data_IF_875641186390
#
_entry.id   IF_875641186390
#
_cell.length_a   1.000
_cell.length_b   1.000
_cell.length_c   1.000
_cell.angle_alpha   90.00
_cell.angle_beta   90.00
_cell.angle_gamma   90.00
#
_symmetry.space_group_name_H-M   'P 1'
#
loop_
_entity.id
_entity.type
_entity.pdbx_description
1 polymer ?
#
# COMPACT_ATOMS: atom_id res chain seq x y z
N UNK A 1 14.94 3.41 -8.61
CA UNK A 1 14.63 4.96 -7.80
C UNK A 1 14.04 4.21 -6.42
N UNK A 2 14.67 4.86 -5.30
CA UNK A 2 13.44 4.75 -3.95
C UNK A 2 12.83 6.38 -4.50
N UNK A 3 11.95 6.88 -4.59
CA UNK A 3 11.28 8.37 -4.28
C UNK A 3 10.45 8.99 -3.16
N UNK A 4 10.76 9.61 -2.38
CA UNK A 4 9.55 9.90 -1.15
C UNK A 4 9.95 11.32 -0.64
N UNK A 5 9.05 12.00 0.51
CA UNK A 5 9.47 13.46 0.90
C UNK A 5 10.43 13.09 2.18
N UNK A 6 10.96 14.10 2.27
CA UNK A 6 11.65 14.32 3.62
C UNK A 6 11.93 13.62 4.98
N UNK A 7 10.40 13.25 5.03
CA UNK A 7 10.27 12.47 6.37
C UNK A 7 9.57 11.07 5.70
N UNK A 8 10.38 10.43 4.37
CA UNK A 8 9.82 9.00 4.26
C UNK A 8 11.23 8.17 4.63
N UNK A 9 10.87 6.91 5.48
CA UNK A 9 11.92 6.27 5.91
C UNK A 9 11.72 4.74 5.03
N UNK A 10 12.57 4.05 4.38
CA UNK A 10 12.47 2.75 3.42
C UNK A 10 13.08 1.86 4.13
N UNK A 11 12.95 0.67 3.95
CA UNK A 11 13.43 -0.73 5.02
C UNK A 11 13.75 -1.22 3.85
N UNK A 12 14.87 -1.53 3.70
CA UNK A 12 15.65 -2.25 2.42
C UNK A 12 15.30 -3.55 2.25
N UNK A 13 15.28 -4.31 3.26
CA UNK A 13 15.27 -5.57 3.01
C UNK A 13 13.85 -6.27 2.36
N UNK A 14 12.59 -5.05 3.09
CA UNK A 14 11.13 -5.59 2.32
C UNK A 14 11.17 -4.91 1.17
N UNK A 15 12.49 -3.66 0.58
CA UNK A 15 12.22 -3.26 -0.50
C UNK A 15 12.74 -4.09 -1.78
N UNK A 16 13.69 -4.53 -1.16
CA UNK A 16 14.34 -6.12 -1.97
C UNK A 16 13.93 -7.11 -1.58
N UNK A 17 12.97 -7.62 -0.77
CA UNK A 17 11.98 -8.57 -1.29
C UNK A 17 10.75 -8.40 -2.26
N UNK A 18 10.03 -7.10 -2.02
CA UNK A 18 9.04 -6.43 -3.30
C UNK A 18 10.01 -6.76 -4.46
N UNK A 19 10.43 -6.00 -5.01
CA UNK A 19 11.33 -5.82 -5.97
C UNK A 19 12.05 -7.40 -6.78
N UNK A 20 12.22 -8.41 -5.86
CA UNK A 20 13.14 -9.83 -6.01
C UNK A 20 11.87 -10.09 -7.67
N UNK A 21 10.74 -10.01 -7.26
CA UNK A 21 10.07 -10.91 -8.40
C UNK A 21 9.39 -9.89 -9.60
N UNK A 22 10.20 -8.56 -9.89
CA UNK A 22 9.76 -8.00 -10.59
C UNK A 22 10.55 -7.58 -11.97
N UNK A 23 10.38 -7.39 -13.02
CA UNK A 23 11.36 -7.34 -14.09
C UNK A 23 11.45 -5.69 -14.45
N UNK A 24 13.03 -5.35 -13.88
CA UNK A 24 13.30 -3.66 -13.60
C UNK A 24 13.48 -3.00 -14.83
N UNK A 25 13.01 -4.13 -15.97
CA UNK A 25 13.18 -3.44 -17.56
C UNK A 25 11.99 -2.95 -17.76
N UNK A 26 10.98 -3.47 -17.17
CA UNK A 26 9.68 -2.93 -17.80
C UNK A 26 9.75 -1.42 -17.13
N UNK A 27 8.50 -0.92 -17.28
CA UNK A 27 8.00 0.57 -17.07
C UNK A 27 7.05 0.55 -15.89
N UNK A 28 8.07 -0.16 -14.52
CA UNK A 28 7.11 0.17 -13.21
C UNK A 28 7.36 1.16 -12.37
N UNK A 29 5.74 1.72 -11.91
CA UNK A 29 6.16 2.66 -10.84
C UNK A 29 5.01 1.83 -9.88
N UNK A 30 5.56 1.70 -8.28
CA UNK A 30 5.02 1.18 -7.28
C UNK A 30 4.58 1.82 -6.26
N UNK A 31 3.32 1.82 -5.58
CA UNK A 31 3.14 2.61 -4.80
C UNK A 31 1.53 2.05 -4.37
N UNK A 32 1.16 1.52 -3.20
CA UNK A 32 -0.66 1.48 -2.80
C UNK A 32 -1.29 2.31 -2.02
N UNK A 33 -0.25 3.23 -1.48
CA UNK A 33 -0.78 4.66 -0.71
C UNK A 33 -0.91 5.62 -1.91
N UNK A 34 -2.34 5.57 -2.26
CA UNK A 34 -2.90 6.28 -3.55
C UNK A 34 -3.80 7.16 -2.94
N UNK A 35 -3.73 8.68 -3.29
CA UNK A 35 -4.63 9.55 -2.67
C UNK A 35 -5.27 9.45 -4.29
N UNK A 36 -7.42 9.50 -3.81
CA UNK A 36 -7.94 9.58 -4.81
C UNK A 36 -9.58 9.89 -4.24
N UNK A 37 -9.94 10.69 -5.15
CA UNK A 37 -10.97 11.18 -4.76
C UNK A 37 -10.88 11.96 -3.30
N UNK A 38 -10.02 12.84 -2.32
CA UNK A 38 -9.99 13.16 -1.24
C UNK A 38 -9.41 12.18 -0.54
N UNK A 39 -9.44 10.95 -0.25
CA UNK A 39 -8.79 9.73 0.44
C UNK A 39 -7.50 9.34 0.18
N UNK A 40 -7.04 8.91 1.19
CA UNK A 40 -5.84 7.60 1.19
C UNK A 40 -5.52 7.09 2.11
N UNK A 41 -4.81 5.90 2.37
CA UNK A 41 -4.83 5.31 1.52
C UNK A 41 -5.90 4.93 0.89
N UNK A 42 -6.58 5.00 -0.92
CA UNK A 42 -7.73 5.07 -1.03
C UNK A 42 -7.43 3.37 -2.31
N UNK A 43 -8.44 2.73 -1.53
CA UNK A 43 -8.39 1.05 -1.94
C UNK A 43 -9.11 1.21 -3.56
N UNK A 44 -9.63 2.01 -4.02
CA UNK A 44 -10.24 2.15 -4.81
C UNK A 44 -9.99 3.14 -6.18
N UNK A 45 -8.44 3.57 -5.46
CA UNK A 45 -7.57 4.60 -7.12
C UNK A 45 -7.39 3.59 -8.06
N UNK A 46 -7.65 4.49 -9.03
CA UNK A 46 -6.97 3.48 -10.34
C UNK A 46 -5.32 2.95 -10.33
N UNK A 47 -5.29 1.28 -10.63
CA UNK A 47 -4.03 0.98 -10.52
C UNK A 47 -4.11 -0.60 -10.96
N UNK A 48 -2.99 -0.93 -11.10
CA UNK A 48 -3.33 -2.30 -11.69
C UNK A 48 -2.48 -3.39 -10.38
N UNK A 49 -2.51 -4.70 -10.94
CA UNK A 49 -1.63 -5.48 -10.49
C UNK A 49 -0.81 -6.44 -10.91
N UNK A 50 0.29 -6.61 -10.21
CA UNK A 50 1.67 -7.25 -10.77
C UNK A 50 1.00 -8.97 -11.58
N UNK A 51 2.05 -9.29 -12.52
CA UNK A 51 1.62 -10.11 -13.56
C UNK A 51 2.02 -11.50 -12.62
N UNK A 52 2.44 -11.45 -11.53
CA UNK A 52 2.70 -13.20 -11.15
C UNK A 52 0.95 -12.95 -9.91
N UNK A 53 0.44 -12.17 -9.91
CA UNK A 53 -0.59 -12.27 -9.21
C UNK A 53 -1.44 -12.66 -9.98
N UNK A 54 -2.09 -12.87 -11.26
CA UNK A 54 -2.90 -13.11 -12.41
C UNK A 54 -3.65 -14.52 -12.24
N UNK A 55 -2.85 -15.61 -11.08
CA UNK A 55 -2.63 -16.95 -11.06
C UNK A 55 -3.35 -16.95 -9.74
N UNK A 56 -3.62 -16.01 -9.32
CA UNK A 56 -3.45 -16.03 -7.71
C UNK A 56 -4.98 -16.00 -7.16
N UNK A 57 -5.84 -17.32 -6.83
CA UNK A 57 -7.22 -16.73 -6.41
C UNK A 57 -6.89 -15.72 -5.11
N UNK A 58 -7.59 -14.54 -5.73
CA UNK A 58 -7.49 -13.66 -4.19
C UNK A 58 -9.04 -14.17 -3.14
N UNK A 59 -8.28 -13.98 -1.97
CA UNK A 59 -9.26 -14.40 -0.67
C UNK A 59 -10.71 -13.59 -0.84
N UNK A 60 -12.19 -14.17 -0.79
CA UNK A 60 -13.33 -13.08 -1.04
C UNK A 60 -13.19 -12.37 0.49
N UNK A 61 -14.12 -11.23 0.56
CA UNK A 61 -14.15 -10.78 1.27
C UNK A 61 -14.64 -11.27 3.00
N UNK A 62 -15.44 -12.54 2.40
CA UNK A 62 -16.14 -13.63 3.51
C UNK A 62 -14.92 -13.93 4.17
N UNK A 63 -13.92 -14.93 3.30
CA UNK A 63 -12.47 -15.36 3.67
C UNK A 63 -12.01 -14.75 4.23
N UNK A 64 -11.33 -13.48 4.63
CA UNK A 64 -10.93 -12.03 4.80
C UNK A 64 -11.41 -11.37 6.16
N UNK A 65 -13.02 -11.66 5.84
CA UNK A 65 -13.49 -10.90 7.41
C UNK A 65 -13.69 -12.48 8.29
N UNK A 66 -14.08 -13.75 7.53
CA UNK A 66 -14.16 -14.94 8.50
C UNK A 66 -12.48 -15.44 8.99
N UNK A 67 -12.00 -14.90 8.45
CA UNK A 67 -10.38 -14.98 8.90
C UNK A 67 -9.87 -14.61 10.84
N UNK A 68 -9.17 -15.04 11.14
CA UNK A 68 -8.83 -15.04 12.34
C UNK A 68 -8.00 -13.65 12.77
N UNK A 69 -7.15 -12.88 11.99
CA UNK A 69 -6.97 -10.99 11.41
C UNK A 69 -8.05 -10.53 11.50
N UNK A 70 -9.13 -10.83 10.45
CA UNK A 70 -10.41 -10.17 10.05
C UNK A 70 -11.45 -10.08 11.55
N UNK A 71 -11.74 -11.12 12.03
CA UNK A 71 -12.41 -11.17 13.20
C UNK A 71 -12.08 -10.22 13.77
N UNK A 72 -11.10 -10.39 14.42
CA UNK A 72 -10.21 -9.56 15.58
C UNK A 72 -10.39 -7.98 15.05
N UNK A 73 -10.06 -7.46 13.98
CA UNK A 73 -10.10 -5.97 13.57
C UNK A 73 -11.56 -5.61 13.66
N UNK A 74 -12.50 -6.44 13.20
CA UNK A 74 -14.11 -6.42 13.22
C UNK A 74 -14.39 -5.77 14.40
N UNK A 75 -13.60 -6.73 15.56
CA UNK A 75 -14.34 -6.70 17.35
C UNK A 75 -13.44 -5.43 17.60
N UNK A 76 -12.49 -5.18 16.79
CA UNK A 76 -11.66 -3.73 17.61
C UNK A 76 -12.13 -2.30 17.44
N UNK A 77 -12.82 -2.26 16.13
CA UNK A 77 -13.48 -1.51 15.44
C UNK A 77 -14.78 -1.13 15.70
N UNK A 78 -15.45 -2.42 16.08
CA UNK A 78 -16.73 -2.23 16.06
C UNK A 78 -16.72 -2.16 17.62
N UNK A 79 -15.87 -2.53 18.40
CA UNK A 79 -16.20 -2.65 19.89
C UNK A 79 -17.24 -3.94 20.76
N UNK A 80 -17.62 -4.23 19.71
CA UNK A 80 -18.64 -5.80 19.93
C UNK A 80 -17.98 -7.22 20.44
N UNK A 81 -18.10 -7.48 21.85
CA UNK A 81 -17.40 -8.88 22.29
C UNK A 81 -17.63 -10.01 21.56
N UNK A 82 -18.88 -9.97 20.40
CA UNK A 82 -19.22 -10.91 20.07
C UNK A 82 -20.36 -10.62 18.82
N UNK A 83 -19.67 -11.15 17.43
CA UNK A 83 -20.23 -10.80 16.28
C UNK A 83 -20.62 -11.91 15.63
N UNK A 84 -22.05 -12.29 15.67
CA UNK A 84 -22.43 -13.64 14.73
C UNK A 84 -21.98 -13.75 13.29
N UNK A 85 -22.06 -14.94 12.83
CA UNK A 85 -21.36 -15.29 11.57
C UNK A 85 -22.40 -14.64 10.51
N UNK A 86 -23.63 -14.29 10.58
CA UNK A 86 -24.61 -13.58 9.83
C UNK A 86 -24.50 -11.80 9.73
N UNK A 87 -23.81 -11.30 10.92
CA UNK A 87 -23.03 -10.13 11.03
C UNK A 87 -21.89 -9.64 9.92
N UNK A 88 -20.93 -10.78 10.71
CA UNK A 88 -19.50 -10.58 9.18
C UNK A 88 -20.27 -10.48 7.97
N UNK A 89 -21.08 -11.51 7.25
CA UNK A 89 -21.75 -11.40 5.70
C UNK A 89 -21.93 -10.74 5.92
N UNK A 90 -23.13 -9.84 6.46
CA UNK A 90 -24.08 -8.84 6.71
C UNK A 90 -23.12 -7.35 6.15
N UNK A 91 -22.00 -7.57 6.88
CA UNK A 91 -20.91 -6.64 6.77
C UNK A 91 -19.96 -6.29 5.82
N UNK A 92 -19.79 -7.96 5.20
CA UNK A 92 -19.13 -8.43 3.97
C UNK A 92 -19.70 -7.85 2.96
N UNK A 93 -21.24 -8.00 2.98
CA UNK A 93 -21.95 -7.64 1.45
C UNK A 93 -21.93 -5.83 2.07
N UNK A 94 -22.42 -5.19 3.17
CA UNK A 94 -22.34 -4.19 2.69
C UNK A 94 -20.66 -3.27 2.28
N UNK A 95 -19.64 -3.92 2.94
CA UNK A 95 -18.05 -3.25 2.48
C UNK A 95 -18.09 -4.08 0.71
N UNK A 96 -18.87 -5.31 0.10
CA UNK A 96 -18.60 -5.16 -1.33
C UNK A 96 -19.64 -4.14 -2.05
N UNK A 97 -20.38 -3.69 -1.22
CA UNK A 97 -21.39 -2.39 -1.82
C UNK A 97 -20.92 -1.19 -1.36
N UNK A 98 -19.70 -1.02 -1.02
CA UNK A 98 -19.03 0.49 -0.37
C UNK A 98 -19.85 1.54 -1.56
N UNK A 99 -20.75 2.34 -1.86
CA UNK A 99 -21.14 3.23 -2.93
C UNK A 99 -20.04 3.86 -3.53
N UNK A 100 -19.31 3.83 -4.61
CA UNK A 100 -18.69 4.52 -5.13
C UNK A 100 -17.15 3.30 -5.44
N UNK A 101 -16.82 2.05 -5.10
CA UNK A 101 -15.95 0.82 -5.77
C UNK A 101 -15.93 1.70 -7.62
N UNK A 102 -14.91 2.67 -7.70
CA UNK A 102 -14.95 2.75 -9.11
C UNK A 102 -14.10 2.04 -10.08
N UNK A 103 -13.14 1.69 -9.10
CA UNK A 103 -11.63 0.84 -10.19
C UNK A 103 -11.49 -0.69 -9.59
N UNK A 104 -11.19 -1.59 -10.18
CA UNK A 104 -11.16 -3.10 -9.58
C UNK A 104 -9.79 -3.16 -10.06
N UNK A 105 -8.60 -3.29 -9.58
CA UNK A 105 -7.45 -3.24 -10.35
C UNK A 105 -7.31 -4.56 -10.77
N UNK A 106 -6.72 -4.87 -11.59
CA UNK A 106 -6.58 -5.89 -12.77
C UNK A 106 -4.53 -6.52 -12.46
N UNK A 107 -4.68 -7.51 -12.42
CA UNK A 107 -3.38 -8.26 -12.91
C UNK A 107 -2.89 -7.77 -14.78
N UNK A 108 -1.81 -7.16 -15.12
CA UNK A 108 -1.55 -7.12 -16.52
C UNK A 108 -0.24 -8.28 -16.66
N UNK A 109 -0.51 -8.56 -17.67
CA UNK A 109 0.27 -9.95 -18.46
C UNK A 109 -0.22 -10.39 -20.28
N UNK A 110 1.28 -10.26 -20.53
CA UNK A 110 2.98 -9.35 -20.14
C UNK A 110 2.39 -8.04 -20.76
N UNK A 111 1.98 -7.03 -19.87
CA UNK A 111 1.61 -5.64 -19.97
C UNK A 111 1.81 -4.58 -19.32
N UNK A 112 2.33 -3.41 -20.03
CA UNK A 112 2.30 -2.13 -19.00
C UNK A 112 1.14 -1.86 -18.06
N UNK A 113 1.13 -1.65 -16.68
CA UNK A 113 0.23 -0.87 -15.86
C UNK A 113 0.06 0.76 -16.77
N UNK A 114 -0.85 0.60 -17.80
CA UNK A 114 -1.61 1.98 -18.55
C UNK A 114 -2.67 2.55 -17.56
N UNK A 115 -2.79 3.89 -17.77
CA UNK A 115 -4.52 4.71 -17.52
C UNK A 115 -5.13 3.61 -17.90
N UNK A 116 -5.60 3.33 -19.36
CA UNK A 116 -6.58 2.88 -19.91
C UNK A 116 -6.75 1.34 -18.87
N UNK A 117 -5.68 0.59 -18.69
CA UNK A 117 -5.77 -0.59 -17.55
C UNK A 117 -5.98 -1.04 -16.50
N UNK A 118 -5.78 0.37 -15.68
CA UNK A 118 -5.88 1.30 -14.71
C UNK A 118 -7.54 1.67 -14.08
N UNK A 119 -7.92 1.95 -15.41
CA UNK A 119 -9.07 2.78 -15.33
C UNK A 119 -10.41 1.80 -15.83
N UNK A 120 -10.10 0.15 -15.44
CA UNK A 120 -11.25 -0.60 -15.94
C UNK A 120 -12.55 -0.33 -14.49
N UNK A 121 -13.78 0.15 -15.21
CA UNK A 121 -14.52 0.63 -14.09
C UNK A 121 -15.25 -0.34 -13.50
N UNK A 122 -15.39 -0.66 -12.33
CA UNK A 122 -17.04 -1.54 -11.61
C UNK A 122 -17.79 -1.71 -12.89
N UNK A 123 -18.16 -2.74 -13.22
CA UNK A 123 -19.22 -2.84 -14.35
C UNK A 123 -20.91 -2.05 -13.65
N UNK A 124 -20.69 -2.49 -12.75
CA UNK A 124 -22.08 -2.41 -11.64
C UNK A 124 -21.93 -0.49 -10.88
N UNK A 125 -20.72 -0.08 -11.21
CA UNK A 125 -20.99 1.18 -10.67
C UNK A 125 -21.76 2.54 -11.05
N UNK A 126 -22.22 2.31 -12.17
CA UNK A 126 -23.07 3.18 -12.98
C UNK A 126 -22.73 4.31 -13.12
N UNK A 127 -21.06 4.64 -12.64
CA UNK A 127 -20.12 5.99 -13.35
C UNK A 127 -19.56 6.29 -13.92
N UNK A 128 -19.73 7.08 -14.88
CA UNK A 128 -19.89 7.76 -16.21
C UNK A 128 -18.72 9.18 -16.02
N UNK A 129 -18.22 9.01 -14.73
CA UNK A 129 -16.97 10.03 -14.17
C UNK A 129 -15.73 9.87 -15.16
N UNK A 130 -15.33 10.63 -15.95
CA UNK A 130 -13.65 10.44 -16.00
C UNK A 130 -13.02 9.63 -15.25
N UNK A 131 -12.19 8.95 -15.57
CA UNK A 131 -11.12 8.52 -14.90
C UNK A 131 -9.90 9.20 -14.56
N UNK A 132 -9.68 9.97 -13.08
CA UNK A 132 -8.40 10.61 -13.08
C UNK A 132 -7.51 9.91 -12.54
N UNK A 133 -6.11 10.48 -13.06
CA UNK A 133 -4.76 9.84 -12.19
C UNK A 133 -5.10 10.01 -10.74
N UNK A 134 -4.57 8.79 -9.91
CA UNK A 134 -4.41 8.96 -8.51
C UNK A 134 -3.19 9.27 -8.57
N UNK A 135 -2.83 10.13 -7.06
CA UNK A 135 -1.68 10.55 -6.72
C UNK A 135 -0.76 9.59 -5.81
N UNK A 136 0.08 9.36 -5.83
CA UNK A 136 1.06 8.41 -4.33
C UNK A 136 1.22 9.48 -3.57
N UNK A 137 0.83 9.03 -2.56
CA UNK A 137 1.58 10.29 -1.03
C UNK A 137 2.86 10.31 -1.02
N UNK A 138 3.36 11.16 -1.07
CA UNK A 138 5.18 11.29 -1.24
C UNK A 138 5.46 10.96 0.10
N UNK A 139 5.32 11.15 1.44
CA UNK A 139 5.77 10.78 2.24
C UNK A 139 5.71 9.25 2.62
N UNK A 140 4.68 8.53 2.05
CA UNK A 140 4.48 7.10 2.29
C UNK A 140 5.70 6.33 1.10
N UNK A 141 6.12 7.04 0.02
CA UNK A 141 6.78 6.81 -1.01
C UNK A 141 6.55 5.88 -1.79
N UNK A 142 7.62 6.33 -2.95
CA UNK A 142 7.29 4.83 -4.24
C UNK A 142 8.50 4.28 -4.92
N UNK A 143 8.37 3.63 -5.45
CA UNK A 143 9.22 2.98 -6.50
C UNK A 143 9.20 2.74 -7.71
N UNK A 144 10.37 3.16 -7.97
CA UNK A 144 10.77 3.27 -10.25
C UNK A 144 11.78 2.49 -10.07
N UNK A 145 11.05 1.89 -11.79
CA UNK A 145 11.78 0.72 -12.54
C UNK A 145 12.90 1.77 -12.85
N UNK A 146 13.81 0.28 -13.28
CA UNK A 146 15.02 1.11 -14.00
C UNK A 146 14.71 1.67 -15.96
N UNK A 147 13.54 0.43 -16.06
CA UNK A 147 13.14 0.45 -16.98
C UNK A 147 12.07 1.95 -17.68
N UNK A 148 11.16 2.14 -16.26
CA UNK A 148 10.70 3.34 -16.49
C UNK A 148 11.13 4.73 -16.21
N UNK A 149 12.59 4.92 -15.74
CA UNK A 149 13.68 5.92 -16.20
C UNK A 149 14.47 6.24 -17.32
N UNK A 150 14.04 4.73 -18.07
CA UNK A 150 14.25 4.85 -19.67
C UNK A 150 13.19 5.35 -20.38
N UNK A 151 11.83 4.91 -19.84
CA UNK A 151 10.98 5.17 -20.78
C UNK A 151 10.59 7.00 -20.97
N UNK A 152 10.74 7.66 -19.77
CA UNK A 152 10.70 8.61 -19.95
C UNK A 152 12.16 9.69 -20.30
N UNK A 153 12.04 10.13 -21.58
CA UNK A 153 12.97 10.85 -21.33
C UNK A 153 12.92 12.79 -20.48
N UNK A 154 14.20 12.65 -20.17
CA UNK A 154 14.43 13.79 -19.19
C UNK A 154 13.36 15.03 -19.49
N UNK A 155 13.83 15.53 -20.98
CA UNK A 155 13.18 16.73 -21.60
C UNK A 155 11.50 16.77 -21.43
N UNK A 156 11.04 15.27 -21.70
CA UNK A 156 9.73 15.22 -21.88
C UNK A 156 9.39 14.93 -20.37
N UNK A 157 10.11 14.56 -19.68
CA UNK A 157 9.47 14.86 -17.87
C UNK A 157 9.64 16.29 -17.54
N UNK A 158 10.85 16.80 -18.08
CA UNK A 158 10.75 17.99 -17.49
C UNK A 158 10.01 19.40 -18.29
N UNK A 159 9.74 19.04 -19.55
CA UNK A 159 8.39 19.64 -20.07
C UNK A 159 6.84 19.21 -19.62
N UNK A 160 6.82 18.22 -19.08
CA UNK A 160 5.70 17.67 -17.89
C UNK A 160 5.41 18.34 -16.76
N UNK A 161 6.51 18.24 -16.00
CA UNK A 161 6.91 19.53 -14.98
C UNK A 161 6.77 20.99 -14.73
N UNK A 162 7.00 21.08 -15.87
CA UNK A 162 7.12 23.21 -16.11
C UNK A 162 5.54 23.67 -16.53
N UNK A 163 4.60 22.43 -16.96
CA UNK A 163 3.47 22.67 -16.70
C UNK A 163 2.36 22.79 -15.41
N UNK A 164 3.40 22.31 -14.65
CA UNK A 164 2.28 22.85 -13.27
C UNK A 164 2.62 24.11 -12.50
N UNK A 165 1.45 24.65 -12.48
CA UNK A 165 1.32 25.70 -11.84
C UNK A 165 0.64 25.77 -10.12
N UNK A 166 0.12 24.96 -9.93
CA UNK A 166 -0.67 24.75 -9.05
C UNK A 166 -0.22 23.58 -8.47
N UNK A 167 0.53 22.71 -8.53
CA UNK A 167 0.61 21.30 -7.66
C UNK A 167 0.99 21.34 -6.28
N UNK A 168 -0.13 20.65 -5.20
CA UNK A 168 0.29 20.77 -3.82
C UNK A 168 1.33 20.01 -3.38
N UNK A 169 2.36 19.22 -4.18
CA UNK A 169 3.49 18.40 -3.84
C UNK A 169 4.18 17.96 -4.92
N UNK A 170 5.69 17.73 -4.87
CA UNK A 170 6.46 16.72 -5.99
C UNK A 170 5.82 15.60 -6.41
N UNK A 171 4.81 14.83 -5.15
CA UNK A 171 4.39 13.32 -5.25
C UNK A 171 3.42 13.72 -6.58
N UNK A 172 2.51 14.64 -6.08
CA UNK A 172 1.33 15.08 -7.34
C UNK A 172 2.30 15.36 -8.89
N UNK A 173 2.86 15.86 -8.67
CA UNK A 173 3.40 16.77 -10.19
C UNK A 173 3.81 15.34 -10.26
N UNK A 174 4.91 14.33 -10.13
CA UNK A 174 5.92 13.21 -10.63
C UNK A 174 4.09 12.09 -10.94
N UNK A 175 3.32 11.91 -10.27
CA UNK A 175 1.91 11.12 -10.66
C UNK A 175 1.25 11.44 -11.67
N UNK A 176 1.11 12.66 -12.10
CA UNK A 176 0.52 12.73 -13.03
C UNK A 176 1.30 13.13 -14.51
N UNK A 177 2.54 13.58 -14.62
CA UNK A 177 3.23 13.31 -15.44
C UNK A 177 3.62 11.67 -15.80
N UNK A 178 3.35 11.19 -14.76
CA UNK A 178 3.36 9.11 -15.26
C UNK A 178 2.35 9.20 -16.03
N UNK A 179 0.76 9.33 -15.55
CA UNK A 179 0.17 9.14 -16.12
C UNK A 179 0.01 9.88 -17.54
N UNK A 180 0.51 10.96 -17.60
CA UNK A 180 0.55 11.59 -19.24
C UNK A 180 1.15 11.15 -20.05
N UNK A 181 2.25 10.44 -19.38
CA UNK A 181 3.27 9.43 -20.47
C UNK A 181 2.80 8.11 -20.08
N UNK A 182 1.72 7.61 -20.05
CA UNK A 182 1.01 6.28 -20.54
C UNK A 182 1.52 4.97 -19.41
N UNK A 183 1.96 5.58 -18.08
CA UNK A 183 2.26 4.84 -16.81
C UNK A 183 1.78 5.34 -16.03
N UNK A 184 0.60 3.91 -15.45
CA UNK A 184 0.09 3.97 -14.44
C UNK A 184 0.18 3.61 -13.24
N UNK A 185 0.15 3.79 -11.77
CA UNK A 185 0.83 2.93 -10.95
C UNK A 185 0.45 1.66 -10.88
N UNK A 186 1.34 0.73 -10.42
CA UNK A 186 1.18 -0.89 -10.27
C UNK A 186 1.15 -1.17 -8.74
N UNK A 187 0.17 -1.57 -7.89
CA UNK A 187 0.12 -2.13 -6.24
C UNK A 187 0.89 -3.56 -6.15
N UNK A 188 1.91 -3.38 -5.30
CA UNK A 188 3.18 -4.16 -4.92
C UNK A 188 2.40 -5.68 -4.92
N UNK A 189 1.37 -5.68 -4.63
CA UNK A 189 1.05 -7.18 -4.83
C UNK A 189 0.46 -7.90 -3.25
N UNK A 190 0.98 -7.82 -2.41
CA UNK A 190 0.61 -8.04 -0.78
C UNK A 190 -0.57 -8.03 -0.59
N UNK A 191 -1.18 -7.13 -1.43
CA UNK A 191 -2.20 -5.68 -0.84
C UNK A 191 -4.13 -6.15 -1.61
N UNK A 192 -3.50 -7.21 -2.77
CA UNK A 192 -5.16 -7.14 -3.15
C UNK A 192 -5.73 -8.44 -2.82
N UNK A 193 -5.38 -9.12 -1.77
CA UNK A 193 -5.66 -10.00 -0.68
C UNK A 193 -6.65 -9.15 0.32
N UNK A 194 -6.34 -7.85 0.65
CA UNK A 194 -7.11 -7.11 1.51
C UNK A 194 -8.22 -6.01 1.03
N UNK A 195 -8.88 -6.00 0.26
CA UNK A 195 -9.34 -5.17 -1.16
C UNK A 195 -9.95 -4.16 -0.31
N UNK A 196 -9.85 -4.14 0.96
CA UNK A 196 -10.76 -3.48 1.68
C UNK A 196 -10.33 -2.64 3.26
N UNK A 197 -9.22 -3.20 3.35
CA UNK A 197 -8.41 -2.78 4.70
C UNK A 197 -7.17 -2.20 4.60
N UNK A 198 -7.46 -1.03 4.74
CA UNK A 198 -6.36 0.56 4.65
C UNK A 198 -5.39 -0.42 5.41
N UNK A 199 -5.74 -0.82 6.22
CA UNK A 199 -4.29 -1.18 7.45
C UNK A 199 -3.36 -2.08 7.36
N UNK A 200 -3.25 -2.57 5.64
CA UNK A 200 -2.73 -3.53 4.76
C UNK A 200 -1.99 -2.33 3.86
N UNK A 201 -1.44 -1.43 4.16
CA UNK A 201 -0.53 -0.69 3.24
C UNK A 201 0.84 -0.90 3.15
N UNK A 202 2.00 -1.43 2.24
CA UNK A 202 3.04 -1.44 2.75
C UNK A 202 3.94 -0.37 2.48
N UNK A 203 3.20 0.48 1.57
CA UNK A 203 4.21 2.03 1.42
C UNK A 203 2.87 3.11 2.93
N UNK A 204 3.80 3.87 3.40
CA UNK A 204 3.48 4.61 4.68
C UNK A 204 3.18 4.15 5.81
N UNK A 205 2.72 2.99 5.91
CA UNK A 205 2.69 1.71 7.19
C UNK A 205 1.85 2.40 8.39
N UNK A 206 1.24 3.75 7.70
CA UNK A 206 0.94 4.66 9.26
C UNK A 206 0.01 4.57 10.02
N UNK A 207 -1.07 4.13 10.30
CA UNK A 207 -1.96 4.04 11.58
C UNK A 207 -1.57 2.72 12.72
N UNK A 208 -0.69 2.42 12.57
CA UNK A 208 -0.04 1.58 13.56
C UNK A 208 1.43 1.16 13.99
N UNK A 209 2.46 1.95 13.06
CA UNK A 209 3.31 1.69 13.23
C UNK A 209 4.08 2.65 14.70
N UNK A 210 3.36 3.36 14.74
CA UNK A 210 3.34 4.30 16.37
C UNK A 210 3.12 3.62 17.24
N UNK A 211 2.23 2.06 16.97
CA UNK A 211 1.74 1.54 17.79
C UNK A 211 3.03 -0.24 18.33
N UNK A 212 3.56 -0.29 16.85
CA UNK A 212 4.54 -0.88 16.92
C UNK A 212 5.65 -0.40 17.67
N UNK A 213 5.78 0.73 17.34
CA UNK A 213 6.69 1.64 18.58
C UNK A 213 6.57 1.59 19.76
N UNK A 214 5.55 1.70 20.53
CA UNK A 214 4.56 1.54 21.60
C UNK A 214 4.86 0.06 22.13
N UNK A 215 5.49 -0.66 21.34
CA UNK A 215 5.50 -2.41 22.26
C UNK A 215 6.82 -2.28 22.67
N UNK A 216 8.08 -1.11 23.00
CA UNK A 216 8.80 -0.68 23.99
C UNK A 216 8.19 -0.58 25.25
N UNK A 217 6.77 0.49 25.46
CA UNK A 217 6.69 1.04 27.02
C UNK A 217 5.94 -0.29 27.63
N UNK A 218 5.80 -1.55 26.60
CA UNK A 218 4.77 -2.22 27.68
C UNK A 218 5.40 -3.63 27.42
N UNK A 219 6.56 -4.15 27.56
CA UNK A 219 7.64 -4.95 27.66
C UNK A 219 6.97 -6.34 27.15
N UNK A 220 6.25 -6.57 26.58
CA UNK A 220 5.06 -8.38 26.42
C UNK A 220 5.31 -8.17 24.92
N UNK A 221 6.53 -8.77 24.00
CA UNK A 221 6.36 -9.02 22.89
C UNK A 221 5.03 -9.78 22.03
N UNK A 222 3.92 -10.61 23.30
CA UNK A 222 2.91 -11.19 22.96
C UNK A 222 1.96 -10.27 22.33
N UNK A 223 1.95 -9.12 22.71
CA UNK A 223 1.37 -7.80 22.00
C UNK A 223 1.17 -7.86 20.39
N UNK A 224 2.47 -8.23 19.89
CA UNK A 224 2.54 -8.03 18.53
C UNK A 224 1.69 -9.09 17.65
N UNK A 225 0.30 -9.22 17.11
CA UNK A 225 -0.63 -9.79 16.53
C UNK A 225 0.00 -10.36 15.03
N UNK A 226 -0.88 -11.37 14.22
CA UNK A 226 -0.60 -11.66 13.09
C UNK A 226 -0.30 -10.61 12.56
N UNK A 227 -1.22 -9.36 12.28
CA UNK A 227 -1.53 -8.17 11.27
C UNK A 227 -0.23 -7.20 12.08
N UNK A 228 0.22 -7.08 12.96
CA UNK A 228 1.70 -6.44 13.56
C UNK A 228 2.83 -6.99 12.63
N UNK A 229 2.92 -8.58 12.76
CA UNK A 229 4.03 -9.60 12.16
C UNK A 229 4.32 -9.37 11.36
N UNK A 230 2.89 -9.33 10.37
CA UNK A 230 2.99 -9.30 8.60
C UNK A 230 3.45 -7.81 8.50
N UNK A 231 2.59 -6.59 9.01
CA UNK A 231 3.41 -5.31 8.79
C UNK A 231 4.57 -5.58 9.09
N UNK A 232 5.50 -5.51 10.18
CA UNK A 232 6.86 -5.34 10.17
C UNK A 232 7.90 -6.42 9.26
N UNK A 233 7.01 -7.07 8.75
CA UNK A 233 7.52 -7.87 7.90
C UNK A 233 7.67 -7.06 6.17
N UNK A 234 6.57 -6.90 5.95
CA UNK A 234 6.44 -6.19 4.36
C UNK A 234 6.24 -5.20 4.27
N UNK A 235 6.26 -3.82 5.05
CA UNK A 235 6.31 -2.68 5.50
C UNK A 235 7.81 -2.40 4.72
N UNK A 236 7.28 -1.55 3.14
CA UNK A 236 8.38 -1.18 2.37
C UNK A 236 8.55 0.07 2.65
N UNK A 237 7.86 0.87 3.58
CA UNK A 237 8.17 2.61 4.06
C UNK A 237 7.06 2.99 4.97
N UNK A 238 7.73 3.71 5.77
CA UNK A 238 6.52 4.41 6.79
C UNK A 238 6.75 6.16 6.19
N UNK A 239 5.83 7.10 6.55
CA UNK A 239 5.90 8.53 6.63
C UNK A 239 5.97 9.09 8.68
N UNK A 240 7.01 9.68 8.48
CA UNK A 240 7.45 9.80 9.57
C UNK A 240 6.43 11.39 10.35
N UNK A 241 5.86 12.13 8.99
CA UNK A 241 4.93 13.08 9.24
C UNK A 241 5.70 14.03 9.96
N UNK A 242 7.44 14.70 9.10
CA UNK A 242 7.98 15.97 9.46
C UNK A 242 7.13 16.76 9.61
N UNK A 243 6.18 17.47 8.99
CA UNK A 243 5.66 18.69 9.02
C UNK A 243 4.77 18.85 10.15
N UNK A 244 4.67 18.00 10.82
CA UNK A 244 3.94 18.01 12.54
C UNK A 244 4.67 18.20 13.59
N UNK A 245 6.18 17.63 13.63
CA UNK A 245 7.14 17.70 14.20
C UNK A 245 7.61 19.33 14.38
N UNK A 246 7.98 20.08 15.31
CA UNK A 246 8.27 21.05 15.52
C UNK A 246 9.97 20.75 15.64
N UNK A 247 10.38 19.58 16.23
CA UNK A 247 11.54 19.49 16.63
C UNK A 247 12.08 18.32 15.92
N UNK A 248 13.18 19.05 15.15
CA UNK A 248 14.58 18.33 14.49
C UNK A 248 15.06 17.67 14.65
N UNK A 249 15.50 17.59 15.97
CA UNK A 249 16.32 16.63 16.36
C UNK A 249 15.42 15.22 17.08
N UNK A 250 14.27 15.76 17.64
CA UNK A 250 13.35 14.39 17.67
C UNK A 250 12.90 13.50 16.41
N UNK A 251 12.75 14.64 15.02
CA UNK A 251 12.09 13.49 14.20
C UNK A 251 13.53 12.96 13.69
N UNK A 252 14.71 13.62 13.96
CA UNK A 252 16.19 12.83 13.20
C UNK A 252 16.32 11.60 14.21
N UNK A 253 16.12 11.34 15.55
CA UNK A 253 16.15 10.49 16.41
C UNK A 253 15.17 9.45 16.36
N UNK A 254 13.64 9.91 16.19
CA UNK A 254 12.80 9.04 15.75
C UNK A 254 12.86 7.95 13.90
N UNK A 255 13.72 8.80 13.82
CA UNK A 255 14.19 8.45 11.80
C UNK A 255 15.32 7.09 11.86
N UNK A 256 16.05 7.41 12.84
CA UNK A 256 17.13 6.38 13.23
C UNK A 256 16.72 5.50 14.34
N UNK A 257 15.34 5.64 15.21
CA UNK A 257 14.93 4.82 15.99
C UNK A 257 14.57 3.49 15.16
N UNK A 258 13.47 3.79 14.46
CA UNK A 258 12.43 3.31 13.55
C UNK A 258 12.79 2.05 13.25
N UNK A 259 13.83 1.90 12.22
CA UNK A 259 14.48 1.10 11.63
C UNK A 259 15.26 -0.51 12.83
N UNK A 260 15.56 0.49 13.63
CA UNK A 260 16.25 -0.04 14.72
C UNK A 260 15.43 -1.12 15.91
N UNK A 261 13.99 -0.22 15.95
CA UNK A 261 12.41 -0.98 16.58
C UNK A 261 12.11 -2.31 15.94
N UNK A 262 12.24 -2.06 14.22
CA UNK A 262 11.80 -2.97 13.68
C UNK A 262 12.48 -4.09 13.61
N UNK A 263 14.09 -4.03 13.32
CA UNK A 263 14.70 -5.43 13.36
C UNK A 263 14.80 -5.80 14.56
N UNK A 264 14.43 -4.96 16.07
CA UNK A 264 14.78 -5.80 17.37
C UNK A 264 13.40 -6.30 17.25
N UNK A 265 11.97 -5.78 16.82
CA UNK A 265 10.92 -6.91 16.58
C UNK A 265 11.17 -8.23 15.81
N UNK A 266 11.42 -7.97 14.48
CA UNK A 266 11.78 -9.18 13.85
C UNK A 266 12.70 -10.13 14.29
N UNK A 267 13.40 -9.82 15.35
CA UNK A 267 14.55 -11.00 16.02
C UNK A 267 13.90 -11.55 17.06
N UNK A 268 12.87 -10.92 17.72
CA UNK A 268 12.16 -11.49 19.13
C UNK A 268 10.91 -12.51 18.19
N UNK A 269 10.31 -12.22 17.31
CA UNK A 269 8.96 -13.25 16.35
C UNK A 269 9.96 -14.73 16.32
N UNK A 270 8.71 -15.36 17.06
CA UNK A 270 9.50 -17.04 16.64
C UNK A 270 9.37 -17.00 15.34
N UNK A 271 10.42 -18.07 15.44
CA UNK A 271 11.12 -18.84 13.67
C UNK A 271 9.80 -19.78 13.32
N UNK A 272 9.17 -20.29 14.04
CA UNK A 272 8.32 -21.79 13.43
C UNK A 272 6.84 -21.50 13.22
N UNK A 273 6.49 -20.38 13.51
CA UNK A 273 5.03 -19.61 12.62
C UNK A 273 5.26 -18.92 11.41
N UNK A 274 6.59 -18.59 10.99
CA UNK A 274 7.03 -18.34 9.70
C UNK A 274 6.03 -19.40 8.31
N UNK A 275 6.29 -20.20 8.63
CA UNK A 275 6.09 -21.40 7.21
C UNK A 275 4.78 -21.02 7.01
N UNK A 276 3.25 -21.10 8.17
CA UNK A 276 2.27 -21.57 7.51
C UNK A 276 1.60 -20.40 7.60
N UNK A 277 1.78 -19.04 7.53
CA UNK A 277 1.17 -17.56 6.94
C UNK A 277 2.12 -17.35 5.58
N UNK A 278 2.80 -18.07 4.97
CA UNK A 278 3.86 -17.49 3.85
C UNK A 278 2.56 -18.54 2.80
N UNK A 279 3.38 -19.86 3.80
CA UNK A 279 2.18 -21.04 2.60
C UNK A 279 0.60 -20.76 2.75
N UNK A 280 -0.05 -20.38 3.82
CA UNK A 280 -1.52 -20.06 3.67
C UNK A 280 -1.77 -19.05 2.74
N UNK A 281 -0.66 -17.89 2.53
CA UNK A 281 -0.66 -17.19 1.05
C UNK A 281 -0.12 -17.63 0.29
N UNK A 282 -0.20 -18.68 -0.22
CA UNK A 282 0.37 -19.22 -1.43
C UNK A 282 -0.61 -20.52 -2.04
N UNK A 283 -1.92 -20.92 -1.31
CA UNK A 283 -2.82 -21.63 -1.75
C UNK A 283 -3.88 -20.53 -1.67
#
# INVERSE_FOLDING_TARGET
MLYGDDDTVFFMDAVKKLVSNLDHELPIALSDNLWFSNRHPNPNAPRCLPCHMASQKLPSLEEIFTSVPGRVEIRTTYQQRTISKEVYEAFARNTTQVPGQRYRPEPVCPGLCTPEAACKPVVDSGSTAACTPPTAHGGAGMIFSVGLMRSITFRDALACFLTFTNATGGDQMVSECLWRHGIAFTDPGPLVRYSYDYQYVVFGGAPRLSSLVGLQSSGTSEQCRALCRWMLRNVVSIHMHARVKKDIKALAAQQEMVPQLRQAALTRLPRQEIAGMEEGAVN
#
